data_IF_106534510111
#
_entry.id   IF_106534510111
#
_cell.length_a   1.000
_cell.length_b   1.000
_cell.length_c   1.000
_cell.angle_alpha   90.00
_cell.angle_beta   90.00
_cell.angle_gamma   90.00
#
_symmetry.space_group_name_H-M   'P 1'
#
loop_
_entity.id
_entity.type
_entity.pdbx_description
1 polymer ?
#
# COMPACT_ATOMS: atom_id res chain seq x y z
N UNK A 1 -14.25 -5.28 6.30
CA UNK A 1 -12.64 -4.65 6.04
C UNK A 1 -12.40 -4.01 7.57
N UNK A 2 -11.05 -4.22 8.04
CA UNK A 2 -10.54 -4.02 8.81
C UNK A 2 -10.27 -2.17 9.10
N UNK A 3 -11.03 -1.64 9.21
CA UNK A 3 -11.35 0.15 9.21
C UNK A 3 -9.97 0.65 10.01
N UNK A 4 -9.30 0.23 10.90
CA UNK A 4 -8.10 0.76 11.65
C UNK A 4 -6.88 1.54 11.13
N UNK A 5 -6.92 0.82 10.08
CA UNK A 5 -5.89 2.46 8.96
C UNK A 5 -6.12 3.02 8.04
N UNK A 6 -7.24 2.35 7.54
CA UNK A 6 -8.18 3.36 5.98
C UNK A 6 -9.45 3.54 6.61
N UNK A 7 -9.77 5.05 6.34
CA UNK A 7 -10.75 5.64 6.39
C UNK A 7 -11.30 6.22 5.31
N UNK A 8 -12.75 6.45 4.77
CA UNK A 8 -13.14 6.76 3.34
C UNK A 8 -13.91 8.11 3.74
N UNK A 9 -14.18 8.53 2.44
CA UNK A 9 -15.09 9.72 2.34
C UNK A 9 -15.62 9.65 0.89
N UNK A 10 -16.83 9.57 1.03
CA UNK A 10 -17.50 9.79 -0.22
C UNK A 10 -17.82 11.38 -0.51
N UNK A 11 -16.82 12.29 -1.98
CA UNK A 11 -17.22 13.14 -1.97
C UNK A 11 -17.93 13.74 -3.37
N UNK A 12 -18.18 12.65 -4.22
CA UNK A 12 -19.45 12.74 -5.34
C UNK A 12 -20.02 11.23 -5.56
N UNK A 13 -21.32 11.99 -5.83
CA UNK A 13 -22.60 10.70 -5.97
C UNK A 13 -23.58 11.19 -7.11
N UNK A 14 -22.83 10.44 -8.25
CA UNK A 14 -24.55 11.06 -9.56
C UNK A 14 -25.04 9.51 -9.79
N UNK A 15 -26.22 10.10 -9.97
CA UNK A 15 -27.55 8.75 -10.31
C UNK A 15 -28.32 9.56 -11.52
N UNK A 16 -28.04 8.64 -12.32
CA UNK A 16 -28.82 8.90 -13.78
C UNK A 16 -29.78 7.51 -13.84
N UNK A 17 -31.40 7.85 -13.34
CA UNK A 17 -32.51 7.28 -13.53
C UNK A 17 -32.67 6.56 -14.78
N UNK A 18 -32.78 7.62 -15.78
CA UNK A 18 -32.72 7.23 -17.27
C UNK A 18 -31.82 5.94 -17.64
N UNK A 19 -30.97 6.55 -17.67
CA UNK A 19 -29.69 5.37 -17.81
C UNK A 19 -29.79 4.41 -16.62
N UNK A 20 -30.22 4.04 -15.62
CA UNK A 20 -30.04 2.73 -14.43
C UNK A 20 -28.53 3.03 -13.82
N UNK A 21 -27.71 3.96 -13.91
CA UNK A 21 -26.40 3.98 -13.44
C UNK A 21 -26.15 5.17 -12.39
N UNK A 22 -25.85 4.46 -11.39
CA UNK A 22 -24.72 5.48 -9.97
C UNK A 22 -23.49 4.92 -10.27
N UNK A 23 -22.75 6.87 -10.51
CA UNK A 23 -21.66 6.52 -10.17
C UNK A 23 -21.24 7.03 -8.78
N UNK A 24 -20.14 6.40 -8.14
CA UNK A 24 -19.59 7.01 -6.71
C UNK A 24 -18.00 7.31 -6.95
N UNK A 25 -17.62 8.63 -6.44
CA UNK A 25 -16.41 8.92 -5.90
C UNK A 25 -15.99 8.91 -4.30
N UNK A 26 -14.80 8.51 -4.40
CA UNK A 26 -14.86 7.85 -2.91
C UNK A 26 -13.19 8.45 -2.73
N UNK A 27 -12.81 9.14 -1.83
CA UNK A 27 -11.16 9.53 -1.38
C UNK A 27 -10.98 8.42 0.03
N UNK A 28 -9.95 7.85 -0.14
CA UNK A 28 -9.35 7.04 0.84
C UNK A 28 -8.26 7.79 1.45
N UNK A 29 -7.86 7.41 2.51
CA UNK A 29 -6.83 7.88 3.33
C UNK A 29 -6.44 6.49 3.98
N UNK A 30 -5.14 6.22 4.32
CA UNK A 30 -4.36 5.56 4.85
C UNK A 30 -3.66 6.44 6.12
N UNK A 31 -3.68 5.72 7.34
CA UNK A 31 -2.65 6.21 8.12
C UNK A 31 -2.05 5.44 9.20
N UNK A 32 -0.60 5.14 8.98
CA UNK A 32 0.12 4.06 9.57
C UNK A 32 0.60 5.19 11.20
N UNK A 33 0.41 6.09 11.31
CA UNK A 33 0.84 6.75 12.56
C UNK A 33 0.92 6.40 14.07
N UNK A 34 -0.68 5.50 13.62
CA UNK A 34 -0.70 4.66 14.60
C UNK A 34 -0.15 3.45 15.49
N UNK A 35 0.82 2.97 14.11
CA UNK A 35 1.55 1.90 14.35
C UNK A 35 2.97 2.09 14.96
N UNK A 36 3.11 1.50 15.96
CA UNK A 36 4.57 1.57 16.77
C UNK A 36 6.09 1.60 15.53
N UNK A 37 6.91 2.53 15.78
CA UNK A 37 8.05 2.95 15.14
C UNK A 37 7.78 3.00 13.95
N UNK A 38 6.23 3.16 13.30
CA UNK A 38 6.16 3.54 11.57
C UNK A 38 6.34 5.08 11.39
N UNK A 39 6.73 6.04 12.73
CA UNK A 39 7.61 7.38 12.02
C UNK A 39 9.18 7.15 11.53
N UNK A 40 9.52 6.41 12.10
CA UNK A 40 11.19 6.26 11.32
C UNK A 40 10.86 5.44 9.88
N UNK A 41 10.36 4.37 9.69
CA UNK A 41 10.09 3.80 8.62
C UNK A 41 9.20 4.67 7.74
N UNK A 42 7.96 5.66 7.98
CA UNK A 42 7.76 6.69 6.47
C UNK A 42 8.62 7.32 6.63
N UNK A 43 9.33 8.53 8.05
CA UNK A 43 10.50 9.32 7.68
C UNK A 43 11.54 8.93 6.48
N UNK A 44 11.98 7.67 6.47
CA UNK A 44 12.59 6.93 5.86
C UNK A 44 12.43 6.87 4.34
N UNK A 45 11.08 6.51 4.40
CA UNK A 45 10.13 6.20 3.17
C UNK A 45 9.96 7.19 2.26
N UNK A 46 9.71 8.96 3.09
CA UNK A 46 9.62 9.54 1.99
C UNK A 46 10.87 10.31 1.12
N UNK A 47 12.29 9.70 1.73
CA UNK A 47 13.13 10.27 0.88
C UNK A 47 13.40 8.50 -0.25
N UNK A 48 12.95 7.71 -0.31
CA UNK A 48 12.65 7.06 -1.24
C UNK A 48 11.99 6.68 -2.27
N UNK A 49 10.78 6.77 -1.53
CA UNK A 49 9.42 6.58 -2.72
C UNK A 49 9.90 7.40 -3.46
N UNK A 50 9.49 7.33 -5.43
CA UNK A 50 9.85 8.03 -5.78
C UNK A 50 8.44 8.48 -7.12
N UNK A 51 8.11 9.81 -7.74
CA UNK A 51 6.90 10.52 -8.20
C UNK A 51 6.28 8.67 -9.00
N UNK A 52 7.60 8.34 -9.16
CA UNK A 52 7.86 6.51 -10.26
C UNK A 52 6.31 5.73 -9.39
N UNK A 53 7.03 5.26 -8.41
CA UNK A 53 6.33 4.28 -7.15
C UNK A 53 5.20 4.86 -7.23
N UNK A 54 4.70 6.17 -7.03
CA UNK A 54 3.38 6.29 -6.90
C UNK A 54 2.72 6.66 -8.35
N UNK A 55 2.67 6.50 -8.85
CA UNK A 55 1.71 6.46 -10.25
C UNK A 55 2.07 5.13 -10.38
N UNK A 56 3.01 3.98 -10.58
CA UNK A 56 2.73 2.86 -10.82
C UNK A 56 1.64 2.08 -9.72
N UNK A 57 1.83 2.58 -8.20
CA UNK A 57 0.73 2.58 -7.46
C UNK A 57 -1.07 2.58 -7.65
N UNK A 58 -0.61 4.11 -7.77
CA UNK A 58 -2.43 4.63 -8.39
C UNK A 58 -2.37 6.05 -8.84
N UNK A 59 -2.17 6.72 -10.00
CA UNK A 59 -1.80 8.09 -10.27
C UNK A 59 -2.76 9.04 -9.17
N UNK A 60 -3.72 8.64 -8.42
CA UNK A 60 -4.39 10.05 -7.49
C UNK A 60 -3.61 9.79 -6.45
N UNK A 61 -2.36 9.17 -6.42
CA UNK A 61 -1.92 8.71 -5.19
C UNK A 61 -0.79 9.32 -4.65
N UNK A 62 -1.46 10.10 -3.27
CA UNK A 62 -0.71 11.20 -2.86
C UNK A 62 0.50 10.95 -1.79
N UNK A 63 1.37 11.31 -0.84
CA UNK A 63 1.56 11.22 0.20
C UNK A 63 1.66 12.42 1.09
N UNK A 64 1.13 12.55 1.73
CA UNK A 64 0.87 13.84 3.10
C UNK A 64 2.24 13.65 3.71
N UNK A 65 3.26 14.65 4.02
CA UNK A 65 4.16 14.44 4.55
C UNK A 65 4.26 14.44 6.47
N UNK A 66 5.66 14.87 6.71
CA UNK A 66 6.01 15.09 8.13
C UNK A 66 5.42 15.14 8.92
N UNK A 67 3.93 15.64 8.87
CA UNK A 67 3.24 16.25 9.77
C UNK A 67 1.79 15.03 10.43
N UNK A 68 1.16 14.16 9.11
CA UNK A 68 0.17 13.20 8.82
C UNK A 68 0.77 11.76 8.88
N UNK A 69 1.67 11.73 8.38
CA UNK A 69 2.11 10.07 7.89
C UNK A 69 0.93 9.46 6.87
N UNK A 70 0.48 10.11 6.40
CA UNK A 70 -1.39 9.56 5.46
C UNK A 70 -0.13 9.23 4.25
N UNK A 71 -1.39 8.30 3.74
CA UNK A 71 -1.01 8.36 2.10
C UNK A 71 -3.15 8.63 1.50
N UNK A 72 -3.40 9.60 0.50
CA UNK A 72 -4.78 9.72 0.15
C UNK A 72 -4.52 8.97 -1.39
N UNK A 73 -5.75 8.90 -1.98
CA UNK A 73 -6.06 8.47 -3.38
C UNK A 73 -7.26 8.17 -3.50
N UNK A 74 -8.28 8.57 -5.10
CA UNK A 74 -9.56 8.73 -5.08
C UNK A 74 -10.05 7.02 -6.08
N UNK A 75 -10.59 6.85 -5.56
CA UNK A 75 -11.45 5.52 -6.41
C UNK A 75 -12.69 6.15 -7.01
N UNK A 76 -13.02 5.68 -8.09
CA UNK A 76 -14.13 5.84 -9.10
C UNK A 76 -14.82 4.48 -9.40
N UNK A 77 -16.26 4.28 -9.00
CA UNK A 77 -16.70 3.45 -9.39
C UNK A 77 -18.20 3.83 -9.93
N UNK A 78 -18.72 2.53 -11.14
CA UNK A 78 -20.18 2.93 -11.14
C UNK A 78 -21.30 1.59 -11.12
N UNK A 79 -22.58 1.31 -10.83
CA UNK A 79 -23.03 0.30 -10.58
C UNK A 79 -24.15 0.89 -12.42
N UNK A 80 -24.66 -0.22 -12.40
CA UNK A 80 -25.79 -0.36 -13.71
C UNK A 80 -26.88 -1.40 -13.77
N UNK A 81 -27.82 -0.73 -13.38
CA UNK A 81 -29.37 -1.73 -13.32
C UNK A 81 -29.40 -2.61 -14.84
N UNK A 82 -29.33 -4.01 -14.37
CA UNK A 82 -29.90 -5.10 -15.35
C UNK A 82 -31.07 -3.93 -16.73
N UNK A 83 -30.81 -4.46 -17.60
CA UNK A 83 -32.35 -4.51 -18.71
C UNK A 83 -33.64 -4.95 -17.91
N UNK A 84 -33.70 -6.12 -17.10
CA UNK A 84 -34.74 -6.84 -16.73
C UNK A 84 -35.01 -6.41 -15.35
N UNK A 85 -34.16 -5.55 -14.44
CA UNK A 85 -34.45 -4.95 -13.58
C UNK A 85 -34.98 -3.74 -12.88
N UNK A 86 -35.69 -3.28 -12.30
CA UNK A 86 -36.23 -1.63 -12.27
C UNK A 86 -34.97 -0.96 -10.91
N UNK A 87 -34.49 -0.32 -11.23
CA UNK A 87 -33.71 0.80 -11.21
C UNK A 87 -33.80 1.20 -9.54
N UNK A 88 -33.02 1.01 -8.78
CA UNK A 88 -32.86 1.43 -7.12
C UNK A 88 -31.68 2.23 -6.83
N UNK A 89 -31.57 3.58 -6.64
CA UNK A 89 -30.69 4.40 -6.29
C UNK A 89 -29.62 4.21 -4.90
N UNK A 90 -30.78 3.40 -3.97
CA UNK A 90 -29.54 2.94 -2.76
C UNK A 90 -29.10 1.69 -3.78
N UNK A 91 -29.46 0.88 -4.22
CA UNK A 91 -28.45 -0.52 -4.21
C UNK A 91 -27.78 0.02 -4.98
N UNK A 92 -27.76 0.64 -6.23
CA UNK A 92 -26.79 1.47 -6.95
C UNK A 92 -25.44 1.83 -6.19
N UNK A 93 -26.19 2.83 -5.65
CA UNK A 93 -24.73 3.27 -4.37
C UNK A 93 -23.98 2.07 -3.64
N UNK A 94 -24.85 1.07 -3.13
CA UNK A 94 -24.05 0.04 -2.49
C UNK A 94 -23.34 -0.69 -3.19
N UNK A 95 -24.06 -1.22 -4.73
CA UNK A 95 -22.75 -1.98 -5.20
C UNK A 95 -21.74 -0.69 -5.79
N UNK A 96 -21.86 0.25 -6.23
CA UNK A 96 -20.82 1.47 -6.18
C UNK A 96 -19.59 1.35 -5.54
N UNK A 97 -20.22 1.47 -4.20
CA UNK A 97 -19.26 1.36 -2.96
C UNK A 97 -18.54 0.35 -2.77
N UNK A 98 -19.13 -0.75 -2.88
CA UNK A 98 -18.12 -2.73 -2.72
C UNK A 98 -17.41 -2.50 -4.23
N UNK A 99 -17.60 -1.44 -5.27
CA UNK A 99 -16.46 -1.73 -6.32
C UNK A 99 -15.19 -0.76 -5.81
N UNK A 100 -15.64 0.33 -5.20
CA UNK A 100 -14.42 1.39 -4.99
C UNK A 100 -14.06 0.93 -3.54
N UNK A 101 -14.47 0.00 -2.69
CA UNK A 101 -13.73 -0.66 -1.49
C UNK A 101 -12.87 -2.00 -2.16
N UNK A 102 -13.05 -2.52 -2.99
CA UNK A 102 -12.33 -3.90 -4.04
C UNK A 102 -10.96 -3.15 -4.50
N UNK A 103 -11.26 -1.93 -5.20
CA UNK A 103 -10.20 -0.89 -5.88
C UNK A 103 -9.07 -0.39 -4.71
N UNK A 104 -10.25 0.35 -3.18
CA UNK A 104 -8.73 1.21 -2.74
C UNK A 104 -8.14 -0.51 -1.90
N UNK A 105 -8.50 -1.30 -1.52
CA UNK A 105 -8.21 -2.27 -1.37
C UNK A 105 -7.06 -3.02 -1.98
N UNK A 106 -7.19 -2.95 -3.02
CA UNK A 106 -6.14 -3.61 -4.32
C UNK A 106 -5.27 -2.75 -4.60
N UNK A 107 -5.07 -1.13 -3.97
CA UNK A 107 -4.07 -0.19 -4.17
C UNK A 107 -3.63 -0.50 -2.88
N UNK A 108 -4.19 -0.62 -1.67
CA UNK A 108 -3.44 -0.42 -0.40
C UNK A 108 -2.49 -2.05 -0.59
N UNK A 109 -2.93 -2.84 -0.81
CA UNK A 109 -1.84 -3.93 -1.37
C UNK A 109 -0.73 -3.33 -1.67
N UNK A 110 -0.53 -2.88 -3.15
CA UNK A 110 0.26 -2.01 -4.48
C UNK A 110 1.38 -1.43 -3.09
N UNK A 111 0.53 -0.30 -2.55
CA UNK A 111 1.45 0.24 -1.52
C UNK A 111 2.19 -0.57 -0.29
N UNK A 112 1.35 -1.75 0.06
CA UNK A 112 2.74 -2.50 1.08
C UNK A 112 3.25 -2.94 0.45
N UNK A 113 2.94 -3.68 -0.64
CA UNK A 113 4.04 -4.34 -1.57
C UNK A 113 5.30 -3.16 -1.78
N UNK A 114 5.51 -2.40 -1.94
CA UNK A 114 6.05 -1.34 -2.72
C UNK A 114 7.23 -0.73 -1.43
N UNK A 115 6.63 -0.65 -0.20
CA UNK A 115 6.79 -0.87 1.11
C UNK A 115 7.86 -1.62 1.19
N UNK A 116 7.31 -2.68 1.33
CA UNK A 116 7.98 -4.24 1.67
C UNK A 116 9.04 -3.95 0.67
N UNK A 117 8.95 -3.99 -1.03
CA UNK A 117 10.13 -4.33 -1.64
C UNK A 117 11.58 -3.21 -1.07
N UNK A 118 11.04 -1.82 -0.97
CA UNK A 118 12.02 -0.91 -0.20
C UNK A 118 12.81 -1.74 0.71
N UNK A 119 11.79 -1.69 1.91
CA UNK A 119 12.62 -2.31 2.96
C UNK A 119 13.49 -3.86 2.68
N UNK A 120 12.94 -4.35 2.16
CA UNK A 120 14.20 -5.64 1.28
C UNK A 120 15.29 -4.57 0.97
N UNK A 121 15.39 -3.98 0.13
CA UNK A 121 16.71 -3.69 -0.91
C UNK A 121 17.22 -2.39 -0.03
N UNK A 122 16.46 -2.11 0.65
CA UNK A 122 18.26 -0.89 1.51
C UNK A 122 18.10 -1.61 2.78
N UNK A 123 17.45 -2.72 3.46
CA UNK A 123 17.76 -2.73 4.87
C UNK A 123 18.48 -4.77 4.79
N UNK A 124 17.06 -5.30 4.27
CA UNK A 124 17.56 -6.72 4.70
C UNK A 124 18.55 -7.26 3.72
N UNK A 125 18.50 -6.88 2.52
CA UNK A 125 19.48 -7.54 1.65
C UNK A 125 21.27 -6.77 2.19
N UNK A 126 21.25 -5.95 2.09
CA UNK A 126 22.67 -5.07 2.80
C UNK A 126 23.12 -5.69 3.98
N UNK A 127 21.66 -6.10 5.03
CA UNK A 127 22.05 -7.20 6.32
C UNK A 127 22.25 -8.14 5.64
N UNK A 128 22.06 -9.09 5.07
CA UNK A 128 22.83 -10.75 4.80
C UNK A 128 23.32 -10.71 4.32
N UNK A 129 24.20 -9.43 3.41
CA UNK A 129 25.31 -9.51 2.52
C UNK A 129 26.42 -9.79 3.67
N UNK A 130 26.28 -8.36 4.49
CA UNK A 130 27.07 -8.39 5.80
C UNK A 130 27.38 -10.06 6.81
N UNK A 131 26.31 -10.53 6.68
CA UNK A 131 26.06 -11.80 7.83
C UNK A 131 26.42 -12.99 6.85
N UNK A 132 26.83 -12.93 5.61
CA UNK A 132 26.99 -14.21 4.69
C UNK A 132 28.83 -13.73 4.72
N UNK A 133 28.93 -12.24 5.06
CA UNK A 133 30.74 -12.31 4.82
C UNK A 133 31.62 -12.53 6.21
N UNK A 134 30.52 -12.29 7.02
CA UNK A 134 31.25 -12.70 8.68
C UNK A 134 31.01 -14.04 8.48
N UNK A 135 29.93 -14.90 8.25
CA UNK A 135 29.82 -16.32 8.55
C UNK A 135 30.91 -16.70 7.43
N UNK A 136 31.42 -16.54 6.26
CA UNK A 136 32.71 -16.73 5.47
C UNK A 136 34.01 -16.67 6.20
N UNK A 137 34.34 -15.31 6.76
CA UNK A 137 35.40 -15.01 7.57
C UNK A 137 35.47 -15.74 9.13
N UNK A 138 34.28 -16.06 9.49
CA UNK A 138 34.53 -17.29 10.73
C UNK A 138 34.89 -18.57 10.14
N UNK A 139 34.52 -18.94 9.41
CA UNK A 139 34.65 -20.92 8.71
C UNK A 139 36.30 -20.20 8.26
N UNK A 140 37.08 -19.19 7.61
CA UNK A 140 38.66 -19.17 7.19
C UNK A 140 39.33 -19.43 8.46
N UNK A 141 38.66 -18.17 9.91
CA UNK A 141 39.83 -18.32 10.84
C UNK A 141 39.39 -19.78 11.76
N UNK A 142 38.38 -20.84 11.28
CA UNK A 142 38.02 -21.73 12.18
C UNK A 142 39.21 -22.64 11.07
N UNK A 143 39.67 -22.72 9.84
CA UNK A 143 40.50 -23.49 9.28
C UNK A 143 41.85 -23.24 9.05
N UNK A 144 41.97 -21.56 9.53
CA UNK A 144 43.17 -21.58 10.24
C UNK A 144 43.49 -22.15 11.38
N UNK A 145 42.68 -22.02 12.53
CA UNK A 145 43.19 -22.15 13.90
C UNK A 145 42.88 -23.67 13.72
N UNK A 146 42.29 -24.43 12.50
CA UNK A 146 42.88 -26.46 12.71
C UNK A 146 43.84 -26.47 12.77
N UNK A 147 44.57 -25.60 11.47
CA UNK A 147 46.08 -25.99 10.85
C UNK A 147 47.33 -25.87 11.72
N UNK A 148 46.90 -24.67 12.18
CA UNK A 148 47.69 -24.44 13.80
C UNK A 148 48.10 -25.67 14.55
N UNK A 149 46.69 -26.26 15.13
CA UNK A 149 46.56 -27.34 16.14
C UNK A 149 47.52 -28.57 15.43
N UNK A 150 47.59 -28.68 14.46
CA UNK A 150 48.49 -29.89 13.68
C UNK A 150 49.27 -29.65 13.06
N UNK A 151 50.25 -28.65 13.46
CA UNK A 151 51.56 -28.00 13.39
C UNK A 151 52.10 -28.58 14.76
#
# INVERSE_FOLDING_TARGET
MNKRYITSYVFEKVSNPENGTTKVDVQWTIDFSRLPNMRFLLDFLSNILTNEDFNNIDPSLQYWDHRYYTFSFVTTASSKVSKKDTYSEDIGYHIALMKNQKKALHTYNKLINVINSKIDKYFKKPLDIIRMNNDFDIFHLFMKLDEYKHK
#
